data_IF_576088311514
#
_entry.id   IF_576088311514
#
_cell.length_a   1.000
_cell.length_b   1.000
_cell.length_c   1.000
_cell.angle_alpha   90.00
_cell.angle_beta   90.00
_cell.angle_gamma   90.00
#
_symmetry.space_group_name_H-M   'P 1'
#
loop_
_entity.id
_entity.type
_entity.pdbx_description
1 polymer ?
#
# COMPACT_ATOMS: atom_id res chain seq x y z
N UNK A 1 22.34 8.07 8.33
CA UNK A 1 21.05 8.72 7.70
C UNK A 1 19.87 8.82 9.22
N UNK A 2 19.16 8.85 9.41
CA UNK A 2 18.13 9.14 10.91
C UNK A 2 17.81 7.87 10.65
N UNK A 3 17.34 7.12 11.47
CA UNK A 3 15.98 6.16 11.36
C UNK A 3 14.42 6.64 10.80
N UNK A 4 13.75 6.11 10.13
CA UNK A 4 12.42 6.50 9.93
C UNK A 4 11.76 5.99 11.22
N UNK A 5 10.80 7.34 11.50
CA UNK A 5 10.40 7.11 12.85
C UNK A 5 8.27 7.30 12.84
N UNK A 6 8.03 7.70 10.94
CA UNK A 6 6.90 7.88 11.26
C UNK A 6 5.90 6.89 9.79
N UNK A 7 5.25 5.97 9.95
CA UNK A 7 4.88 5.75 8.64
C UNK A 7 2.85 5.93 8.33
N UNK A 8 2.59 5.91 7.27
CA UNK A 8 1.46 5.88 6.51
C UNK A 8 0.95 4.97 5.87
N UNK A 9 -0.48 4.72 6.29
CA UNK A 9 -0.84 2.97 5.72
C UNK A 9 -1.95 4.00 4.60
N UNK A 10 -1.87 3.83 3.52
CA UNK A 10 -3.39 4.54 2.53
C UNK A 10 -3.92 3.02 1.96
N UNK A 11 -5.42 2.88 2.35
CA UNK A 11 -5.91 1.46 2.13
C UNK A 11 -5.87 0.33 3.42
N UNK A 12 -5.75 0.64 4.49
CA UNK A 12 -5.13 -0.39 5.65
C UNK A 12 -6.98 -0.77 5.84
N UNK A 13 -7.88 -1.01 5.68
CA UNK A 13 -9.01 -1.77 5.54
C UNK A 13 -8.97 -2.68 4.46
N UNK A 14 -8.09 -2.74 3.11
CA UNK A 14 -8.25 -3.72 2.82
C UNK A 14 -7.57 -5.02 3.03
N UNK A 15 -7.43 -6.17 2.21
CA UNK A 15 -7.20 -7.43 2.41
C UNK A 15 -5.69 -7.42 3.34
N UNK A 16 -4.55 -6.95 2.14
CA UNK A 16 -3.35 -6.74 2.41
C UNK A 16 -2.70 -5.65 3.50
N UNK A 17 -4.10 -4.67 3.17
CA UNK A 17 -3.92 -3.35 3.88
C UNK A 17 -3.50 -3.66 5.35
N UNK A 18 -4.53 -4.64 5.99
CA UNK A 18 -4.92 -4.95 6.98
C UNK A 18 -3.90 -5.45 7.97
N UNK A 19 -3.08 -6.51 7.36
CA UNK A 19 -1.86 -6.96 7.85
C UNK A 19 -0.59 -6.16 7.55
N UNK A 20 -0.26 -5.53 6.86
CA UNK A 20 0.67 -4.21 6.84
C UNK A 20 0.38 -3.37 8.23
N UNK A 21 -0.74 -2.85 8.39
CA UNK A 21 -1.17 -2.00 9.46
C UNK A 21 -0.94 -3.29 10.66
N UNK A 22 -1.20 -4.04 11.05
CA UNK A 22 -0.77 -4.81 12.59
C UNK A 22 0.55 -5.00 12.46
N UNK A 23 1.30 -5.50 11.30
CA UNK A 23 2.76 -5.96 10.95
C UNK A 23 3.33 -4.64 11.88
N UNK A 24 3.29 -3.64 11.00
CA UNK A 24 3.17 -2.06 11.89
C UNK A 24 3.07 -1.77 13.22
N UNK A 25 1.82 -2.01 13.63
CA UNK A 25 1.69 -1.74 15.12
C UNK A 25 2.49 -3.05 16.29
N UNK A 26 2.50 -4.15 15.38
CA UNK A 26 3.16 -4.76 16.42
C UNK A 26 4.25 -4.71 16.76
N UNK A 27 5.27 -4.46 15.20
CA UNK A 27 7.06 -4.36 15.36
C UNK A 27 7.96 -3.38 14.52
N UNK A 28 7.18 -2.42 14.07
CA UNK A 28 8.32 -1.73 13.23
C UNK A 28 8.93 -0.38 13.94
N UNK A 29 8.77 -0.51 15.00
CA UNK A 29 9.83 0.51 15.69
C UNK A 29 9.30 1.55 15.20
N UNK A 30 8.42 1.96 14.37
CA UNK A 30 7.99 3.52 14.12
C UNK A 30 6.98 3.99 15.43
N UNK A 31 7.33 5.22 15.64
CA UNK A 31 6.64 5.81 16.77
C UNK A 31 5.29 6.46 16.57
N UNK A 32 5.23 6.93 15.42
CA UNK A 32 4.24 7.07 14.74
C UNK A 32 3.02 6.16 13.23
N UNK A 33 1.73 5.67 13.18
CA UNK A 33 1.67 4.86 12.25
C UNK A 33 0.01 6.03 11.97
N UNK A 34 -0.07 6.19 10.93
CA UNK A 34 -1.09 7.01 10.34
C UNK A 34 -1.69 5.93 9.49
N UNK A 35 -3.30 5.99 9.73
CA UNK A 35 -4.39 5.17 8.74
C UNK A 35 -5.13 6.19 8.14
N UNK A 36 -4.77 6.26 6.51
CA UNK A 36 -5.86 7.03 6.10
C UNK A 36 -6.65 6.48 5.05
N UNK A 37 -7.96 6.38 5.30
CA UNK A 37 -9.06 5.86 4.19
C UNK A 37 -10.81 6.54 4.38
N UNK A 38 -11.56 6.27 3.96
CA UNK A 38 -12.69 6.29 3.40
C UNK A 38 -13.61 5.14 4.79
N UNK A 39 -12.74 4.57 5.17
CA UNK A 39 -12.99 4.07 6.43
C UNK A 39 -11.70 3.38 7.32
N UNK A 40 -11.44 3.46 8.57
CA UNK A 40 -10.92 3.24 9.49
C UNK A 40 -10.85 1.41 10.33
N UNK A 41 -9.90 1.16 10.37
CA UNK A 41 -10.05 -0.33 11.25
C UNK A 41 -10.43 0.18 12.39
N UNK A 42 -11.29 -0.65 13.41
CA UNK A 42 -11.88 -0.45 14.37
C UNK A 42 -10.28 -0.79 15.42
N UNK A 43 -10.26 0.16 16.14
CA UNK A 43 -9.12 -0.16 17.17
C UNK A 43 -9.35 -1.48 18.06
N UNK A 44 -10.95 -1.35 18.50
CA UNK A 44 -11.18 -2.98 19.18
C UNK A 44 -11.07 -4.06 19.21
N UNK A 45 -11.57 -3.95 17.25
CA UNK A 45 -10.70 -5.50 16.33
C UNK A 45 -9.34 -5.43 16.70
N UNK A 46 -8.65 -4.63 16.81
CA UNK A 46 -7.25 -4.71 16.59
C UNK A 46 -6.71 -4.99 17.88
N UNK A 47 -7.01 -4.84 18.96
CA UNK A 47 -6.72 -4.67 20.78
C UNK A 47 -7.27 -6.59 20.49
N UNK A 48 -8.66 -7.36 19.75
CA UNK A 48 -8.66 -8.53 19.87
C UNK A 48 -8.11 -9.52 19.29
N UNK A 49 -7.68 -8.67 18.23
CA UNK A 49 -6.34 -9.38 17.44
C UNK A 49 -4.94 -9.26 18.24
N UNK A 50 -4.59 -9.21 19.40
CA UNK A 50 -3.85 -9.06 20.50
C UNK A 50 -2.83 -7.41 20.21
N UNK A 51 -3.42 -6.70 19.69
CA UNK A 51 -2.07 -5.78 19.63
C UNK A 51 -2.49 -4.79 20.84
N UNK A 52 -1.22 -4.43 21.48
CA UNK A 52 -1.11 -3.86 22.39
C UNK A 52 -1.71 -2.52 22.86
N UNK A 53 -2.04 -2.28 23.60
CA UNK A 53 -2.63 -0.57 24.18
C UNK A 53 -1.23 0.35 23.64
N UNK A 54 -0.12 -0.03 24.08
CA UNK A 54 0.83 0.85 23.63
C UNK A 54 0.78 1.09 22.34
N UNK A 55 1.01 -0.12 21.43
CA UNK A 55 0.91 0.31 20.18
C UNK A 55 -0.28 0.75 19.51
N UNK A 56 -1.16 0.92 19.88
CA UNK A 56 -2.55 1.55 19.73
C UNK A 56 -2.22 3.03 20.10
N UNK A 57 -1.62 3.42 21.12
CA UNK A 57 -1.25 5.13 21.11
C UNK A 57 -0.52 5.23 20.00
N UNK A 58 0.02 4.99 19.31
CA UNK A 58 1.34 5.29 18.14
C UNK A 58 0.44 5.61 16.96
N UNK A 59 -1.22 4.72 17.00
CA UNK A 59 -2.19 4.63 15.59
C UNK A 59 -2.58 5.92 15.53
N UNK A 60 -2.50 6.76 14.56
CA UNK A 60 -3.79 7.96 13.99
C UNK A 60 -4.59 7.75 12.74
N UNK A 61 -5.49 8.17 13.35
CA UNK A 61 -6.62 7.43 12.39
C UNK A 61 -7.14 8.91 11.40
N UNK A 62 -7.45 8.88 10.38
CA UNK A 62 -8.25 9.92 9.68
C UNK A 62 -9.08 9.53 8.37
N UNK A 63 -10.29 9.53 8.74
CA UNK A 63 -11.73 9.74 7.52
C UNK A 63 -11.26 10.77 6.23
N UNK A 64 -11.25 10.46 5.18
CA UNK A 64 -10.85 10.99 4.00
C UNK A 64 -11.54 10.99 2.96
N UNK A 65 -11.94 11.98 1.83
CA UNK A 65 -12.41 11.44 0.76
C UNK A 65 -11.67 11.85 -0.73
N UNK A 66 -10.78 10.61 -1.20
CA UNK A 66 -10.40 10.71 -2.20
C UNK A 66 -11.07 12.17 -3.59
N UNK A 67 -12.37 12.18 -3.41
CA UNK A 67 -12.59 12.82 -4.15
C UNK A 67 -12.38 14.49 -4.28
N UNK A 68 -12.29 15.02 -3.07
CA UNK A 68 -12.37 16.21 -2.84
C UNK A 68 -10.52 16.84 -2.21
N UNK A 69 -9.76 15.57 -1.48
CA UNK A 69 -8.56 15.68 -1.36
C UNK A 69 -7.56 16.29 -2.19
N UNK A 70 -7.27 17.50 -1.60
CA UNK A 70 -6.09 18.30 -2.30
C UNK A 70 -4.36 18.20 -2.49
N UNK A 71 -3.73 18.58 -3.31
CA UNK A 71 -2.45 18.11 -2.67
C UNK A 71 -1.90 18.71 -1.64
N UNK A 72 -0.88 18.47 -1.23
CA UNK A 72 -0.19 18.63 -0.02
C UNK A 72 -0.82 18.54 1.34
N UNK A 73 -2.38 18.81 1.37
CA UNK A 73 -2.79 18.14 2.44
C UNK A 73 -2.53 17.81 3.51
N UNK A 74 -1.43 16.55 3.63
CA UNK A 74 -0.56 15.89 4.56
C UNK A 74 -0.06 15.94 4.17
N UNK A 75 0.77 17.03 3.62
CA UNK A 75 2.42 17.62 4.01
C UNK A 75 2.94 17.37 4.86
N UNK A 76 2.22 18.46 5.57
CA UNK A 76 3.08 19.49 7.02
C UNK A 76 2.59 17.93 8.07
N UNK A 77 2.30 17.00 7.86
CA UNK A 77 2.20 16.13 8.54
C UNK A 77 3.54 15.14 8.19
N UNK A 78 4.07 15.07 7.43
CA UNK A 78 5.78 14.52 7.47
C UNK A 78 5.92 13.54 7.56
N UNK A 79 4.99 12.19 6.99
CA UNK A 79 5.39 11.08 7.07
C UNK A 79 6.82 10.49 6.39
N UNK A 80 7.35 9.49 7.19
CA UNK A 80 8.78 9.64 6.20
C UNK A 80 8.33 8.16 5.25
N UNK A 81 7.77 7.27 5.92
CA UNK A 81 7.82 6.08 4.73
C UNK A 81 5.66 6.21 4.85
N UNK A 82 5.82 6.21 3.55
CA UNK A 82 4.02 5.75 2.79
C UNK A 82 4.11 4.83 1.94
N UNK A 83 2.87 3.50 2.86
CA UNK A 83 2.69 2.67 2.71
C UNK A 83 1.48 2.65 1.80
N UNK A 84 0.67 2.89 0.23
CA UNK A 84 0.53 3.18 -0.92
C UNK A 84 -0.59 1.53 -1.06
N UNK A 85 -1.33 0.96 -0.66
CA UNK A 85 -2.02 -0.27 -0.33
C UNK A 85 -3.54 -0.14 -0.89
N UNK A 86 -3.74 0.96 -1.40
CA UNK A 86 -5.12 1.05 -1.85
C UNK A 86 -5.25 0.94 -3.23
N UNK A 87 -6.21 0.15 -3.44
CA UNK A 87 -6.45 -0.80 -4.61
C UNK A 87 -8.08 -1.53 -4.82
N UNK A 88 -8.51 -1.76 -5.90
CA UNK A 88 -9.98 -2.52 -5.79
C UNK A 88 -9.81 -3.74 -6.70
N UNK A 89 -10.16 -4.64 -7.06
CA UNK A 89 -9.73 -5.77 -8.06
C UNK A 89 -10.76 -5.39 -9.57
N UNK A 90 -11.11 -6.24 -10.49
CA UNK A 90 -11.96 -5.69 -11.68
C UNK A 90 -13.04 -5.93 -10.87
N UNK A 91 -13.47 -7.14 -10.52
CA UNK A 91 -14.43 -7.90 -10.22
C UNK A 91 -15.57 -6.53 -9.01
N UNK A 92 -14.71 -6.64 -8.69
CA UNK A 92 -15.39 -5.18 -6.89
C UNK A 92 -15.58 -3.99 -7.90
N UNK A 93 -14.63 -2.94 -8.89
CA UNK A 93 -14.98 -2.06 -9.31
C UNK A 93 -16.21 -2.19 -10.56
N UNK A 94 -16.12 -3.05 -10.88
CA UNK A 94 -17.41 -3.42 -11.83
C UNK A 94 -17.13 -2.66 -13.37
N UNK A 95 -16.47 -1.67 -13.61
CA UNK A 95 -16.06 -1.09 -14.74
C UNK A 95 -14.52 -0.90 -14.91
N UNK A 96 -13.81 -0.35 -16.23
CA UNK A 96 -12.45 0.53 -16.16
C UNK A 96 -12.54 1.48 -15.36
N UNK A 97 -13.70 2.58 -15.71
CA UNK A 97 -13.46 3.72 -15.25
C UNK A 97 -12.88 3.23 -13.80
N UNK A 98 -14.10 2.60 -12.80
CA UNK A 98 -14.18 3.18 -11.61
C UNK A 98 -12.95 1.58 -11.10
N UNK A 99 -12.14 1.32 -11.72
CA UNK A 99 -11.06 0.48 -11.44
C UNK A 99 -9.71 1.94 -11.93
N UNK A 100 -9.68 2.05 -12.64
CA UNK A 100 -9.12 3.46 -12.97
C UNK A 100 -9.28 4.75 -12.14
N UNK A 101 -9.95 4.59 -11.75
CA UNK A 101 -10.56 5.73 -10.68
C UNK A 101 -9.68 5.69 -8.83
N UNK A 102 -9.74 4.58 -9.01
CA UNK A 102 -9.44 3.74 -7.67
C UNK A 102 -7.72 3.56 -7.85
N UNK A 103 -7.66 2.65 -8.56
CA UNK A 103 -6.01 2.10 -8.95
C UNK A 103 -5.11 3.42 -9.01
N UNK A 104 -5.71 3.62 -10.13
CA UNK A 104 -4.59 5.25 -10.49
C UNK A 104 -4.48 6.24 -9.89
N UNK A 105 -5.97 7.05 -9.92
CA UNK A 105 -6.28 9.11 -9.69
C UNK A 105 -6.18 9.09 -8.69
N UNK A 106 -7.03 7.93 -7.85
CA UNK A 106 -6.63 8.26 -6.21
C UNK A 106 -5.84 7.87 -5.43
N UNK A 107 -4.79 6.82 -6.06
CA UNK A 107 -3.36 6.45 -5.38
C UNK A 107 -2.52 7.63 -5.60
N UNK A 108 -2.95 8.20 -7.20
CA UNK A 108 -1.77 9.56 -7.53
C UNK A 108 -2.31 10.48 -6.27
N UNK A 109 -3.77 10.97 -5.99
CA UNK A 109 -4.15 11.90 -5.50
C UNK A 109 -3.35 11.96 -4.02
N UNK A 110 -3.54 10.50 -3.90
CA UNK A 110 -3.16 10.51 -2.34
C UNK A 110 -1.48 10.35 -1.60
N UNK A 111 -0.66 10.18 -2.99
CA UNK A 111 0.40 10.30 -3.04
C UNK A 111 1.06 12.01 -2.91
N UNK A 112 0.33 12.26 -3.93
CA UNK A 112 0.65 14.03 -3.89
C UNK A 112 0.31 15.10 -2.54
N UNK A 113 -1.10 14.42 -2.11
CA UNK A 113 -1.56 14.95 -0.73
C UNK A 113 -0.20 14.42 0.18
N UNK A 114 0.61 13.11 0.40
CA UNK A 114 1.39 13.28 1.47
C UNK A 114 2.82 13.26 1.18
N UNK A 115 3.48 13.91 0.04
CA UNK A 115 4.32 14.28 -0.43
C UNK A 115 4.68 15.61 0.70
N UNK A 116 6.10 15.00 1.44
CA UNK A 116 6.43 15.95 2.74
C UNK A 116 6.74 17.66 1.74
N UNK A 117 6.65 18.72 2.56
CA UNK A 117 7.02 19.84 1.61
C UNK A 117 8.64 20.64 2.74
N UNK A 118 9.01 20.19 3.39
CA UNK A 118 10.10 20.41 4.08
C UNK A 118 11.49 19.47 3.36
N UNK A 119 11.33 19.04 2.27
CA UNK A 119 12.13 18.27 1.42
C UNK A 119 13.37 17.20 2.23
N UNK A 120 12.69 16.80 3.33
CA UNK A 120 13.35 15.63 3.89
C UNK A 120 12.90 14.31 3.20
N UNK A 121 13.90 13.60 3.29
CA UNK A 121 13.74 12.03 3.04
C UNK A 121 13.00 11.27 3.12
N UNK A 122 12.09 10.86 2.60
CA UNK A 122 10.72 10.18 2.46
C UNK A 122 10.86 9.21 1.37
N UNK A 123 10.02 7.93 1.55
CA UNK A 123 9.95 7.17 1.08
C UNK A 123 8.46 6.23 1.21
N UNK A 124 8.40 6.25 -0.14
CA UNK A 124 6.53 5.43 -1.14
C UNK A 124 6.76 4.01 -0.93
N UNK A 125 6.36 3.08 -0.40
CA UNK A 125 6.04 2.13 -0.84
C UNK A 125 4.46 1.65 -1.66
N UNK A 126 4.42 1.39 -2.78
CA UNK A 126 3.38 0.67 -3.32
C UNK A 126 3.18 -0.50 -4.21
N UNK A 127 1.96 -0.96 -3.72
CA UNK A 127 1.41 -2.41 -4.06
C UNK A 127 0.89 -1.98 -5.45
N UNK A 128 1.47 -2.99 -6.46
CA UNK A 128 1.17 -3.23 -7.72
C UNK A 128 0.61 -4.26 -8.28
N UNK A 129 1.23 -4.78 -9.07
CA UNK A 129 0.60 -5.99 -9.99
C UNK A 129 1.61 -7.09 -11.07
N UNK A 130 1.60 -7.95 -10.45
CA UNK A 130 2.15 -8.96 -11.71
C UNK A 130 2.26 -8.60 -12.84
N UNK A 131 3.19 -8.30 -13.68
CA UNK A 131 2.57 -7.84 -14.84
C UNK A 131 2.89 -6.45 -15.24
N UNK A 132 2.39 -5.64 -14.23
CA UNK A 132 2.10 -4.16 -14.63
C UNK A 132 2.52 -3.31 -15.55
N UNK A 133 2.24 -2.73 -16.65
CA UNK A 133 3.00 -2.05 -17.73
C UNK A 133 2.36 -0.86 -18.01
N UNK A 134 2.62 0.21 -18.44
CA UNK A 134 2.36 1.62 -19.38
C UNK A 134 1.60 0.82 -20.43
N UNK A 135 2.35 -0.05 -21.32
CA UNK A 135 2.13 -0.66 -22.43
C UNK A 135 1.00 -1.84 -22.38
N UNK A 136 0.61 -2.69 -21.15
CA UNK A 136 -0.24 -3.32 -21.21
C UNK A 136 -1.37 -3.35 -22.31
N UNK A 137 -1.74 -4.51 -22.92
CA UNK A 137 -3.24 -4.43 -23.43
C UNK A 137 -4.48 -4.79 -22.58
N UNK A 138 -4.24 -5.29 -21.48
CA UNK A 138 -4.75 -5.67 -20.40
C UNK A 138 -5.54 -4.44 -19.65
N UNK A 139 -6.62 -4.03 -19.73
CA UNK A 139 -6.24 -2.93 -18.91
C UNK A 139 -6.25 -1.94 -17.67
N UNK A 140 -6.32 -3.29 -16.88
CA UNK A 140 -6.04 -3.33 -15.69
C UNK A 140 -4.24 -3.42 -15.19
N UNK A 141 -3.44 -4.05 -16.13
CA UNK A 141 -1.93 -4.00 -15.89
C UNK A 141 -1.56 -2.68 -16.17
N UNK A 142 -2.24 -2.34 -17.38
CA UNK A 142 -2.41 -0.73 -18.03
C UNK A 142 -2.54 -0.08 -16.91
N UNK A 143 -3.08 0.32 -16.31
CA UNK A 143 -3.83 1.02 -15.38
C UNK A 143 -2.75 1.16 -14.01
N UNK A 144 -2.10 0.19 -13.49
CA UNK A 144 -0.92 -0.36 -12.20
C UNK A 144 0.11 0.41 -13.21
N UNK A 145 0.60 -0.31 -14.06
CA UNK A 145 1.50 0.34 -14.86
C UNK A 145 1.29 2.26 -15.39
N UNK A 146 1.04 2.83 -15.61
CA UNK A 146 0.40 3.63 -15.45
C UNK A 146 0.73 4.41 -14.39
N UNK A 147 -0.04 3.69 -13.19
CA UNK A 147 0.21 4.63 -11.95
C UNK A 147 1.41 4.21 -11.52
N UNK A 148 2.51 3.84 -11.13
CA UNK A 148 3.71 3.23 -11.40
C UNK A 148 4.49 4.77 -12.00
N UNK A 149 4.19 4.58 -12.70
CA UNK A 149 5.16 5.77 -13.87
C UNK A 149 4.51 7.63 -13.52
N UNK A 150 3.45 7.58 -13.07
CA UNK A 150 3.17 8.86 -12.18
C UNK A 150 3.25 9.17 -10.67
N UNK A 151 3.77 7.86 -9.95
CA UNK A 151 4.24 8.19 -9.06
C UNK A 151 5.80 8.44 -9.34
N UNK A 152 6.40 7.50 -9.67
CA UNK A 152 7.58 7.66 -9.93
C UNK A 152 8.16 9.40 -10.29
N UNK A 153 7.27 10.01 -10.86
CA UNK A 153 7.48 11.34 -11.14
C UNK A 153 7.06 12.40 -9.88
N UNK A 154 6.80 11.75 -8.82
CA UNK A 154 6.19 12.76 -7.92
C UNK A 154 7.56 13.08 -6.93
N UNK A 155 8.75 12.67 -7.46
CA UNK A 155 9.53 12.83 -6.59
C UNK A 155 10.43 12.53 -5.30
N UNK A 156 9.83 11.30 -4.98
CA UNK A 156 10.52 10.59 -3.86
C UNK A 156 11.60 9.99 -3.40
N UNK A 157 12.25 10.25 -2.42
CA UNK A 157 13.58 9.83 -2.18
C UNK A 157 13.81 8.36 -2.51
N UNK A 158 12.89 7.93 -1.99
CA UNK A 158 13.11 6.49 -2.54
C UNK A 158 11.42 5.69 -3.01
N UNK A 159 10.93 5.04 -4.13
CA UNK A 159 10.16 4.56 -4.30
C UNK A 159 10.34 3.15 -4.47
N UNK A 160 9.52 2.05 -3.69
CA UNK A 160 9.67 1.01 -3.63
C UNK A 160 8.57 0.30 -4.32
N UNK A 161 8.49 -0.54 -5.58
CA UNK A 161 7.23 -1.06 -5.95
C UNK A 161 6.87 -2.64 -6.00
N UNK A 162 5.78 -2.99 -5.12
CA UNK A 162 5.53 -4.34 -4.98
C UNK A 162 4.88 -5.39 -5.82
N UNK A 163 5.00 -5.98 -6.98
CA UNK A 163 4.42 -6.99 -8.01
C UNK A 163 4.47 -8.02 -7.51
N UNK A 164 3.22 -7.94 -6.54
CA UNK A 164 2.94 -9.62 -6.29
C UNK A 164 1.97 -10.25 -7.45
N UNK A 165 1.97 -11.60 -7.77
CA UNK A 165 1.14 -12.55 -8.49
C UNK A 165 -0.10 -12.40 -7.62
N UNK A 166 -1.79 -13.15 -8.29
CA UNK A 166 -3.04 -13.09 -7.62
C UNK A 166 -2.75 -13.47 -6.31
N UNK A 167 -3.20 -12.65 -5.46
CA UNK A 167 -3.37 -12.51 -3.76
C UNK A 167 -4.92 -13.78 -3.76
N UNK A 168 -4.49 -14.89 -3.18
CA UNK A 168 -5.48 -15.70 -3.11
C UNK A 168 -6.44 -14.98 -1.80
N UNK A 169 -7.14 -14.89 -1.66
CA UNK A 169 -8.39 -14.75 0.12
C UNK A 169 -8.61 -16.03 0.75
N UNK A 170 -7.75 -15.50 2.00
CA UNK A 170 -8.15 -17.00 2.55
C UNK A 170 -9.38 -17.36 3.04
N UNK A 171 -10.50 -16.66 2.90
CA UNK A 171 -11.49 -16.73 2.70
C UNK A 171 -12.16 -17.33 1.53
N UNK A 172 -11.73 -17.61 0.65
CA UNK A 172 -12.02 -18.29 -0.61
C UNK A 172 -10.65 -19.76 -0.75
N UNK A 173 -11.64 -20.65 -0.15
CA UNK A 173 -10.65 -22.06 -0.27
C UNK A 173 -11.28 -22.50 -1.31
N UNK A 174 -9.74 -22.63 -2.14
CA UNK A 174 -9.87 -23.60 -3.45
C UNK A 174 -8.67 -23.70 -4.18
N UNK A 175 -8.14 -24.78 -3.90
CA UNK A 175 -6.69 -24.94 -4.86
C UNK A 175 -5.40 -25.66 -4.38
N UNK A 176 -5.29 -26.56 -4.08
CA UNK A 176 -3.81 -27.47 -4.10
C UNK A 176 -2.72 -26.50 -4.58
N UNK A 177 -1.61 -26.44 -3.78
CA UNK A 177 -0.50 -25.83 -3.89
C UNK A 177 0.51 -26.39 -4.75
N UNK A 178 1.19 -25.22 -5.98
CA UNK A 178 2.28 -25.54 -6.87
C UNK A 178 3.16 -25.14 -6.62
N UNK A 179 4.74 -25.87 -6.42
CA UNK A 179 6.04 -24.98 -6.47
C UNK A 179 5.99 -25.09 -7.99
N UNK A 180 6.76 -23.61 -8.23
CA UNK A 180 8.27 -23.45 -9.14
C UNK A 180 9.28 -22.61 -8.60
N UNK A 181 10.43 -22.59 -8.56
CA UNK A 181 11.74 -22.12 -8.15
C UNK A 181 12.76 -21.14 -9.49
N UNK A 182 12.95 -20.39 -9.22
CA UNK A 182 13.79 -19.65 -10.23
C UNK A 182 14.49 -18.19 -9.43
N UNK A 183 16.04 -18.28 -8.73
CA UNK A 183 16.45 -17.28 -8.26
C UNK A 183 16.36 -16.08 -7.34
N UNK A 184 15.06 -15.83 -6.57
CA UNK A 184 14.28 -15.33 -6.08
C UNK A 184 14.20 -15.37 -4.27
N UNK A 185 14.29 -14.57 -3.53
CA UNK A 185 14.26 -14.57 -2.24
C UNK A 185 12.51 -14.69 -1.77
N UNK A 186 11.99 -15.73 -1.28
CA UNK A 186 10.82 -16.06 -1.05
C UNK A 186 10.47 -15.72 0.46
N UNK A 187 9.94 -14.94 0.79
CA UNK A 187 9.54 -14.91 2.06
C UNK A 187 8.20 -15.44 2.33
N UNK A 188 8.28 -16.66 2.93
CA UNK A 188 7.28 -17.76 3.19
C UNK A 188 7.14 -17.64 4.96
N UNK A 189 6.29 -16.23 4.96
CA UNK A 189 5.16 -16.47 6.39
C UNK A 189 3.84 -17.01 5.81
N UNK A 190 3.46 -18.02 7.22
CA UNK A 190 2.42 -19.15 6.91
C UNK A 190 1.42 -18.35 6.06
N UNK A 191 1.04 -19.63 4.89
CA UNK A 191 -0.38 -19.34 4.32
C UNK A 191 -0.10 -18.74 2.62
N UNK A 192 0.94 -17.98 2.61
CA UNK A 192 1.31 -16.59 1.34
C UNK A 192 1.64 -16.83 0.49
N UNK A 193 1.67 -17.69 -0.34
CA UNK A 193 2.89 -17.74 -1.73
C UNK A 193 2.21 -16.45 -2.44
N UNK A 194 3.18 -15.28 -2.20
CA UNK A 194 3.29 -13.96 -3.34
C UNK A 194 4.69 -14.27 -3.95
N UNK A 195 4.99 -13.99 -5.35
CA UNK A 195 6.05 -13.86 -5.80
C UNK A 195 6.47 -12.83 -5.71
N UNK A 196 7.16 -11.73 -5.08
CA UNK A 196 7.68 -10.45 -5.04
C UNK A 196 9.13 -10.28 -5.82
N UNK A 197 8.89 -10.14 -7.21
CA UNK A 197 10.26 -9.60 -7.22
C UNK A 197 10.36 -8.14 -7.45
N UNK A 198 11.63 -7.88 -6.33
CA UNK A 198 12.06 -6.54 -6.24
C UNK A 198 13.24 -6.37 -7.39
N UNK A 199 12.60 -5.89 -8.66
CA UNK A 199 13.24 -4.76 -9.52
C UNK A 199 14.12 -3.59 -8.95
N UNK A 200 15.53 -3.79 -8.55
CA UNK A 200 16.36 -2.29 -7.91
C UNK A 200 16.50 -1.82 -9.42
N UNK A 201 16.24 -0.42 -9.50
CA UNK A 201 16.43 0.32 -10.61
C UNK A 201 17.59 -0.08 -11.18
N UNK A 202 18.14 0.05 -12.45
CA UNK A 202 19.33 0.05 -12.83
C UNK A 202 20.03 1.65 -12.54
#
# INVERSE_FOLDING_TARGET
MAHPRSALVVGATGSTGRRVLRYLLRGSGFERIGEYGRHLTDTKELALEGISRTSLCRLEQRIISFETLQDEEWAAEEWDVIYMVLGTSVVVAGSRETFDKINRRFVLKAARAARRSDGGWQRLVYLSAAGASSHSLTPCLQSRGLTEAGLATLGFDEMIVMRPGPLKDPAVRNGTPRHVVDGSIVYVEDDYTATTTLMLPI
#
